data_IF_174064808240
#
_entry.id   IF_174064808240
#
_cell.length_a   1.000
_cell.length_b   1.000
_cell.length_c   1.000
_cell.angle_alpha   90.00
_cell.angle_beta   90.00
_cell.angle_gamma   90.00
#
_symmetry.space_group_name_H-M   'P 1'
#
loop_
_entity.id
_entity.type
_entity.pdbx_description
1 polymer ?
#
# COMPACT_ATOMS: atom_id res chain seq x y z
N UNK A 1 12.44 -7.55 -9.47
CA UNK A 1 11.30 -8.78 -9.82
C UNK A 1 11.27 -9.39 -9.36
N UNK A 2 11.28 -9.53 -7.73
CA UNK A 2 11.48 -10.31 -6.78
C UNK A 2 10.26 -9.96 -5.88
N UNK A 3 8.97 -10.59 -5.43
CA UNK A 3 8.00 -10.57 -4.48
C UNK A 3 7.73 -11.58 -3.79
N UNK A 4 7.49 -11.27 -2.07
CA UNK A 4 7.41 -12.03 -1.28
C UNK A 4 5.58 -11.97 -0.73
N UNK A 5 4.79 -12.78 -0.17
CA UNK A 5 3.64 -12.45 0.60
C UNK A 5 4.19 -13.11 2.16
N UNK A 6 3.60 -12.41 2.46
CA UNK A 6 4.07 -12.63 4.44
C UNK A 6 2.21 -12.69 5.22
N UNK A 7 2.41 -13.74 6.16
CA UNK A 7 0.77 -14.27 6.40
C UNK A 7 1.56 -14.36 7.97
N UNK A 8 0.98 -13.02 8.87
CA UNK A 8 1.46 -13.22 10.04
C UNK A 8 3.01 -13.41 10.36
N UNK A 9 3.92 -12.99 9.81
CA UNK A 9 5.52 -12.56 9.71
C UNK A 9 5.78 -13.79 8.95
N UNK A 10 5.44 -15.11 8.30
CA UNK A 10 5.36 -16.30 7.58
C UNK A 10 5.41 -15.98 6.33
N UNK A 11 6.81 -16.33 5.50
CA UNK A 11 6.57 -16.40 4.30
C UNK A 11 5.88 -17.61 3.67
N UNK A 12 4.67 -17.09 2.43
CA UNK A 12 3.11 -17.86 2.22
C UNK A 12 3.71 -18.21 0.73
N UNK A 13 4.30 -16.74 0.11
CA UNK A 13 4.59 -17.27 -1.49
C UNK A 13 5.96 -16.01 -1.37
N UNK A 14 6.41 -16.69 -2.52
CA UNK A 14 7.86 -16.32 -2.85
C UNK A 14 7.82 -16.27 -4.70
N UNK A 15 7.94 -15.23 -5.58
CA UNK A 15 8.06 -15.28 -7.01
C UNK A 15 8.85 -14.62 -7.69
N UNK A 16 9.31 -14.84 -8.72
CA UNK A 16 10.14 -13.15 -9.68
C UNK A 16 8.96 -13.47 -11.46
N UNK A 17 9.13 -12.19 -11.61
CA UNK A 17 8.78 -11.63 -12.97
C UNK A 17 9.32 -9.93 -12.85
N UNK A 18 9.77 -9.85 -14.08
CA UNK A 18 10.52 -8.81 -14.93
C UNK A 18 9.78 -8.00 -15.47
N UNK A 19 9.26 -8.73 -15.93
CA UNK A 19 8.06 -7.36 -16.68
C UNK A 19 7.05 -6.25 -15.62
N UNK A 20 6.75 -6.72 -14.28
CA UNK A 20 6.19 -5.82 -13.53
C UNK A 20 7.31 -4.75 -12.89
N UNK A 21 7.66 -3.64 -13.32
CA UNK A 21 7.98 -3.03 -12.61
C UNK A 21 7.45 -1.85 -12.13
N UNK A 22 5.95 -1.43 -12.34
CA UNK A 22 5.22 -0.58 -11.58
C UNK A 22 4.12 -1.09 -12.04
N UNK A 23 2.86 0.20 -10.79
CA UNK A 23 1.51 -0.04 -10.83
C UNK A 23 1.24 0.58 -9.62
N UNK A 24 -0.25 -0.53 -9.41
CA UNK A 24 -1.21 -0.10 -8.18
C UNK A 24 -1.35 -0.88 -7.38
N UNK A 25 -1.98 -0.53 -6.09
CA UNK A 25 -2.91 -2.22 -5.01
C UNK A 25 -4.27 -1.58 -5.31
N UNK A 26 -5.08 -2.57 -5.23
CA UNK A 26 -5.90 -2.72 -5.35
C UNK A 26 -6.56 -3.98 -4.53
N UNK A 27 -7.81 -4.08 -4.20
CA UNK A 27 -8.74 -4.93 -3.14
C UNK A 27 -10.08 -5.06 -3.49
N UNK A 28 -10.18 -6.56 -3.45
CA UNK A 28 -11.21 -6.88 -4.68
C UNK A 28 -11.85 -7.90 -3.76
N UNK A 29 -13.34 -7.62 -3.54
CA UNK A 29 -13.58 -8.80 -2.76
C UNK A 29 -15.16 -9.77 -3.50
N UNK A 30 -15.72 -10.65 -3.13
CA UNK A 30 -16.68 -11.38 -3.80
C UNK A 30 -17.94 -10.66 -3.26
N UNK A 31 -18.88 -10.62 -4.02
CA UNK A 31 -20.18 -9.36 -4.06
C UNK A 31 -20.87 -10.21 -2.76
N UNK A 32 -21.30 -11.30 -2.35
CA UNK A 32 -21.67 -12.08 -0.86
C UNK A 32 -20.82 -12.39 -0.14
N UNK A 33 -19.47 -11.79 0.43
CA UNK A 33 -19.13 -11.87 1.67
C UNK A 33 -18.42 -10.39 2.39
N UNK A 34 -19.28 -9.80 3.39
CA UNK A 34 -18.74 -8.49 3.25
C UNK A 34 -16.79 -8.67 4.31
N UNK A 35 -16.09 -8.49 3.64
CA UNK A 35 -14.86 -8.21 3.67
C UNK A 35 -13.94 -6.76 4.42
N UNK A 36 -13.03 -6.46 5.60
CA UNK A 36 -12.86 -5.33 5.87
C UNK A 36 -11.38 -5.48 6.39
N UNK A 37 -11.03 -4.40 5.41
CA UNK A 37 -9.16 -3.97 5.99
C UNK A 37 -9.26 -2.82 7.11
N UNK A 38 -8.76 -3.11 7.88
CA UNK A 38 -8.85 -2.03 9.11
C UNK A 38 -7.60 -0.92 8.96
N UNK A 39 -6.55 -1.30 8.32
CA UNK A 39 -5.62 -0.54 7.76
C UNK A 39 -4.37 -1.22 6.76
N UNK A 40 -4.11 0.14 6.29
CA UNK A 40 -2.62 -0.61 5.43
C UNK A 40 -1.76 0.43 5.34
N UNK A 41 -0.25 -0.30 5.02
CA UNK A 41 0.47 0.69 5.43
C UNK A 41 1.62 0.42 4.30
N UNK A 42 2.16 1.14 3.34
CA UNK A 42 2.89 1.45 2.26
C UNK A 42 4.47 2.04 2.11
N UNK A 43 5.29 1.29 2.24
CA UNK A 43 6.69 1.85 2.62
C UNK A 43 7.46 1.33 1.04
N UNK A 44 8.21 2.98 0.73
CA UNK A 44 8.83 2.68 -0.83
C UNK A 44 10.20 3.22 0.19
N UNK A 45 11.17 2.19 -0.43
CA UNK A 45 12.11 2.87 -0.21
C UNK A 45 13.14 3.71 -1.18
N UNK A 46 12.77 4.17 -2.30
CA UNK A 46 13.26 5.19 -2.96
C UNK A 46 11.83 6.00 -3.31
N UNK A 47 11.26 7.21 -2.74
CA UNK A 47 10.60 8.13 -2.92
C UNK A 47 9.86 9.31 -3.66
N UNK A 48 9.36 8.16 -4.57
CA UNK A 48 8.30 8.54 -5.47
C UNK A 48 6.27 8.81 -4.54
N UNK A 49 6.00 7.85 -3.60
CA UNK A 49 5.36 7.77 -3.46
C UNK A 49 5.24 8.89 -1.81
N UNK A 50 6.88 8.64 -1.57
CA UNK A 50 6.69 10.34 -0.99
C UNK A 50 6.24 11.80 -1.35
N UNK A 51 6.50 11.88 -2.59
CA UNK A 51 6.57 12.92 -3.71
C UNK A 51 4.90 13.27 -3.88
N UNK A 52 4.18 12.16 -3.86
CA UNK A 52 2.31 11.85 -4.18
C UNK A 52 2.40 12.00 -2.76
N UNK A 53 2.31 11.57 -1.82
CA UNK A 53 1.70 12.19 -0.60
C UNK A 53 1.98 13.37 -0.10
N UNK A 54 3.34 14.00 -0.59
CA UNK A 54 3.27 15.51 -0.41
C UNK A 54 2.22 16.51 -1.29
N UNK A 55 1.96 16.02 -2.28
CA UNK A 55 1.22 16.71 -3.02
C UNK A 55 -0.53 16.72 -2.72
N UNK A 56 -0.64 15.44 -2.23
CA UNK A 56 -1.96 15.82 -1.13
C UNK A 56 -2.40 15.97 0.11
N UNK A 57 -1.16 16.28 0.66
CA UNK A 57 -0.73 16.50 2.31
C UNK A 57 -1.58 18.12 2.54
N UNK A 58 -1.98 18.51 1.20
CA UNK A 58 -2.26 19.91 1.31
C UNK A 58 -4.07 20.12 1.99
N UNK A 59 -4.72 18.81 2.33
CA UNK A 59 -5.77 18.79 3.32
C UNK A 59 -5.81 18.37 4.56
N UNK A 60 -5.70 18.96 5.48
CA UNK A 60 -5.94 18.60 7.03
C UNK A 60 -4.92 19.01 7.42
N UNK A 61 -4.33 20.36 7.79
CA UNK A 61 -3.35 20.72 8.99
C UNK A 61 -4.72 21.85 9.72
N UNK A 62 -5.47 21.57 10.79
CA UNK A 62 -6.16 22.04 11.85
C UNK A 62 -5.36 22.86 12.21
N UNK A 63 -6.15 24.33 12.31
CA UNK A 63 -4.91 25.51 12.86
C UNK A 63 -4.84 24.82 14.03
N UNK A 64 -3.78 24.78 14.87
CA UNK A 64 -3.10 24.73 16.61
C UNK A 64 -3.72 26.32 16.48
N UNK A 65 -4.64 26.10 17.77
CA UNK A 65 -5.11 26.90 18.57
C UNK A 65 -4.32 26.46 20.02
N UNK A 66 -3.59 27.53 20.58
CA UNK A 66 -3.03 27.55 21.90
C UNK A 66 -3.59 27.15 23.62
#
# INVERSE_FOLDING_TARGET
>A
DHFITYLNGQVISSWSDKRLHRGGIGFFDDVDDPQKVAWVNLSERDSIMGRMLAHFSLIVMPPFHE
#
